data_IF_318405739642
#
_entry.id   IF_318405739642
#
_cell.length_a   1.000
_cell.length_b   1.000
_cell.length_c   1.000
_cell.angle_alpha   90.00
_cell.angle_beta   90.00
_cell.angle_gamma   90.00
#
_symmetry.space_group_name_H-M   'P 1'
#
loop_
_entity.id
_entity.type
_entity.pdbx_description
1 polymer ?
#
# COMPACT_ATOMS: atom_id res chain seq x y z
N UNK A 1 -0.86 -29.27 74.97
CA UNK A 1 -1.26 -28.49 74.47
C UNK A 1 -0.30 -27.25 73.85
N UNK A 2 0.02 -27.68 72.48
CA UNK A 2 1.11 -26.81 72.23
C UNK A 2 0.86 -25.44 71.79
N UNK A 3 1.63 -24.43 72.24
CA UNK A 3 1.44 -22.84 71.84
C UNK A 3 1.59 -22.40 70.75
N UNK A 4 1.66 -22.24 69.70
CA UNK A 4 2.08 -21.85 68.30
C UNK A 4 2.79 -20.63 68.86
N UNK A 5 3.55 -19.75 69.09
CA UNK A 5 4.10 -18.49 68.74
C UNK A 5 4.09 -17.95 67.20
N UNK A 6 3.30 -16.98 67.45
CA UNK A 6 2.84 -16.72 65.33
C UNK A 6 4.43 -16.20 65.29
N UNK A 7 5.47 -16.13 63.93
CA UNK A 7 6.22 -15.28 63.63
C UNK A 7 5.52 -14.14 63.05
N UNK A 8 5.99 -13.19 63.45
CA UNK A 8 5.65 -11.54 62.79
C UNK A 8 7.02 -11.16 62.53
N UNK A 9 6.01 -11.32 61.46
CA UNK A 9 7.76 -11.03 59.56
C UNK A 9 7.49 -8.77 59.75
N UNK A 10 8.40 -7.89 60.37
CA UNK A 10 8.40 -7.39 60.12
C UNK A 10 9.07 -6.60 58.93
N UNK A 11 8.45 -5.90 58.28
CA UNK A 11 8.98 -5.78 56.76
C UNK A 11 9.42 -3.65 57.33
N UNK A 12 10.55 -3.41 57.31
CA UNK A 12 11.34 -2.63 57.27
C UNK A 12 11.27 -1.58 55.89
N UNK A 13 10.46 -0.76 55.65
CA UNK A 13 11.03 -0.01 53.97
C UNK A 13 12.17 1.30 54.45
N UNK A 14 13.03 1.68 53.97
CA UNK A 14 13.96 2.46 53.58
C UNK A 14 13.29 3.22 52.99
N UNK A 15 13.24 4.78 52.79
CA UNK A 15 13.18 5.69 51.79
C UNK A 15 14.35 6.61 51.73
N UNK A 16 15.10 6.29 50.24
CA UNK A 16 16.17 7.46 49.97
C UNK A 16 15.49 8.53 49.30
N UNK A 17 15.63 9.92 49.79
CA UNK A 17 15.33 10.95 48.72
C UNK A 17 16.56 11.29 49.05
N UNK A 18 16.56 11.78 47.37
CA UNK A 18 17.40 12.08 46.37
C UNK A 18 17.63 13.14 46.02
N UNK A 19 17.93 14.73 45.49
CA UNK A 19 18.08 15.69 45.53
C UNK A 19 19.19 15.68 44.53
N UNK A 20 18.79 16.77 43.44
CA UNK A 20 19.53 17.29 42.12
C UNK A 20 20.03 18.96 42.59
N UNK A 21 21.11 19.42 42.43
CA UNK A 21 21.03 20.78 42.90
C UNK A 21 21.65 21.28 41.28
N UNK A 22 21.27 22.01 40.31
CA UNK A 22 21.93 23.04 39.58
C UNK A 22 22.71 24.14 39.94
N UNK A 23 23.73 24.12 39.69
CA UNK A 23 24.44 25.68 40.44
C UNK A 23 25.23 26.56 38.92
N UNK A 24 24.78 27.86 38.84
CA UNK A 24 24.62 28.04 37.83
C UNK A 24 25.44 29.77 38.34
N UNK A 25 26.85 30.01 38.10
CA UNK A 25 27.58 31.33 38.44
C UNK A 25 27.59 31.98 37.03
N UNK A 26 27.51 33.23 37.76
CA UNK A 26 27.42 34.18 36.81
C UNK A 26 29.25 34.68 36.07
N UNK A 27 28.99 34.71 35.01
CA UNK A 27 30.39 34.55 33.70
C UNK A 27 29.79 34.30 32.75
N UNK A 28 30.88 34.43 31.55
CA UNK A 28 30.30 34.45 30.26
C UNK A 28 29.53 32.77 29.79
N UNK A 29 28.43 33.36 29.18
CA UNK A 29 27.07 32.24 28.86
C UNK A 29 27.25 32.23 27.61
N UNK A 30 27.82 30.67 27.10
CA UNK A 30 27.91 30.63 25.26
C UNK A 30 26.33 29.69 25.33
N UNK A 31 25.21 30.08 24.83
CA UNK A 31 24.07 29.08 24.16
C UNK A 31 24.28 28.55 22.99
N UNK A 32 24.99 27.64 22.34
CA UNK A 32 25.02 27.07 21.02
C UNK A 32 25.27 25.75 21.09
N UNK A 33 24.00 25.57 20.09
CA UNK A 33 23.70 24.13 20.46
C UNK A 33 23.30 23.71 18.51
N UNK A 34 23.58 22.53 18.27
CA UNK A 34 23.36 22.24 16.99
C UNK A 34 22.74 20.53 16.61
N UNK A 35 21.82 20.06 15.36
CA UNK A 35 21.25 19.22 15.55
C UNK A 35 22.41 18.59 14.28
N UNK A 36 23.22 17.82 15.14
CA UNK A 36 24.36 16.71 14.59
C UNK A 36 23.28 15.37 13.27
N UNK A 37 22.48 14.82 14.14
CA UNK A 37 21.80 14.03 12.66
C UNK A 37 20.44 14.12 13.59
N UNK A 38 19.58 13.65 12.28
CA UNK A 38 17.83 13.40 12.38
C UNK A 38 18.02 12.29 11.25
N UNK A 39 17.29 11.17 11.84
CA UNK A 39 16.92 10.38 10.62
C UNK A 39 16.28 8.99 10.95
N UNK A 40 15.24 8.46 10.20
CA UNK A 40 14.22 7.76 10.25
C UNK A 40 15.43 6.20 10.69
N UNK A 41 15.01 5.38 11.20
CA UNK A 41 16.05 4.27 11.75
C UNK A 41 15.35 3.16 10.87
N UNK A 42 13.65 3.35 9.94
CA UNK A 42 13.83 2.24 9.11
C UNK A 42 13.24 3.60 7.59
N UNK A 43 13.39 3.69 6.50
CA UNK A 43 13.71 4.36 5.50
C UNK A 43 12.05 3.65 4.54
N UNK A 44 11.77 2.25 4.73
CA UNK A 44 10.97 1.75 4.07
C UNK A 44 9.91 1.26 5.34
N UNK A 45 8.63 1.49 5.15
CA UNK A 45 7.74 1.36 6.46
C UNK A 45 6.31 0.63 5.93
N UNK A 46 5.85 -0.57 6.58
CA UNK A 46 4.64 -1.07 6.24
C UNK A 46 3.69 -0.36 6.65
N UNK A 47 3.32 -0.31 7.87
CA UNK A 47 2.45 0.86 8.52
C UNK A 47 3.08 1.84 9.08
N UNK A 48 2.26 2.33 8.76
CA UNK A 48 2.08 3.99 9.79
C UNK A 48 2.75 4.13 10.89
N UNK A 49 4.21 3.41 11.36
CA UNK A 49 4.99 3.24 12.60
C UNK A 49 5.95 3.88 12.00
N UNK A 50 6.59 4.30 12.57
CA UNK A 50 7.94 5.24 12.40
C UNK A 50 8.67 5.35 13.62
N UNK A 51 10.48 4.92 13.65
CA UNK A 51 10.71 5.64 14.98
C UNK A 51 12.12 6.51 14.18
N UNK A 52 12.19 7.60 14.92
CA UNK A 52 13.18 8.40 14.75
C UNK A 52 14.13 8.42 15.65
N UNK A 53 15.57 9.05 14.97
CA UNK A 53 16.81 9.12 15.87
C UNK A 53 17.13 10.60 15.77
N UNK A 54 17.15 11.23 16.93
CA UNK A 54 17.41 12.88 16.79
C UNK A 54 18.67 12.71 17.43
N UNK A 55 20.14 13.15 17.48
CA UNK A 55 21.47 13.66 17.88
C UNK A 55 20.95 15.04 18.23
N UNK A 56 21.51 15.82 18.95
CA UNK A 56 21.22 17.05 19.49
C UNK A 56 22.67 16.95 20.42
N UNK A 57 23.55 17.95 19.76
CA UNK A 57 25.09 18.47 19.95
C UNK A 57 24.84 19.78 20.82
N UNK A 58 25.55 19.81 22.20
CA UNK A 58 25.46 21.34 22.69
C UNK A 58 26.76 21.26 22.55
N UNK A 59 27.42 22.51 22.18
CA UNK A 59 28.38 23.28 21.95
C UNK A 59 28.78 24.23 22.91
N UNK A 60 27.94 24.84 23.71
CA UNK A 60 27.97 25.95 24.73
C UNK A 60 28.87 25.36 25.92
N UNK A 61 28.87 26.17 26.89
CA UNK A 61 29.16 25.72 28.28
C UNK A 61 28.06 25.94 29.05
N UNK A 62 27.34 26.03 28.99
CA UNK A 62 25.56 25.96 29.84
C UNK A 62 24.84 24.62 29.10
N UNK A 63 24.19 24.05 30.42
CA UNK A 63 23.14 22.48 29.87
C UNK A 63 22.29 23.50 29.10
N UNK A 64 21.99 22.79 27.88
CA UNK A 64 20.73 23.44 27.00
C UNK A 64 19.44 22.26 27.26
N UNK A 65 18.02 22.98 26.60
CA UNK A 65 17.26 22.20 26.83
C UNK A 65 16.31 22.38 25.51
N UNK A 66 16.95 21.41 24.91
CA UNK A 66 15.92 21.31 23.39
C UNK A 66 14.27 20.98 23.29
N UNK A 67 13.81 22.39 22.81
CA UNK A 67 12.22 22.10 23.11
C UNK A 67 11.80 22.36 21.64
N UNK A 68 10.50 21.54 21.58
CA UNK A 68 9.66 22.26 19.90
C UNK A 68 8.79 20.48 19.74
N UNK A 69 8.83 20.61 18.66
CA UNK A 69 7.97 19.55 17.78
C UNK A 69 8.69 18.87 16.44
N UNK A 70 8.59 17.56 16.10
CA UNK A 70 8.54 16.87 15.23
C UNK A 70 7.43 16.62 14.21
N UNK A 71 6.86 17.76 12.97
CA UNK A 71 6.06 17.46 12.60
C UNK A 71 6.53 16.86 11.41
N UNK A 72 5.22 16.04 11.16
CA UNK A 72 5.49 14.80 10.10
C UNK A 72 4.81 15.16 9.14
N UNK A 73 4.92 15.40 7.67
CA UNK A 73 4.12 15.64 6.58
C UNK A 73 3.92 14.54 5.92
N UNK A 74 2.99 14.00 4.87
CA UNK A 74 2.63 13.57 3.67
C UNK A 74 2.72 13.97 2.32
N UNK A 75 3.48 13.09 1.27
CA UNK A 75 3.26 13.91 0.60
C UNK A 75 2.41 14.68 -0.21
N UNK A 76 1.35 14.98 0.35
CA UNK A 76 0.43 16.27 -0.40
C UNK A 76 0.74 17.92 0.81
N UNK A 77 1.85 17.56 1.82
CA UNK A 77 1.72 18.61 2.63
C UNK A 77 1.22 18.49 3.82
N UNK A 78 -0.04 17.40 4.37
CA UNK A 78 -1.00 17.78 5.02
C UNK A 78 0.09 17.26 6.56
N UNK A 79 -0.72 17.64 7.41
CA UNK A 79 0.68 17.13 8.49
C UNK A 79 -0.20 15.80 9.32
N UNK A 80 0.02 14.52 9.72
CA UNK A 80 0.05 13.18 9.89
C UNK A 80 -0.09 12.80 11.25
N UNK A 81 0.95 13.67 11.86
CA UNK A 81 1.29 14.01 13.33
C UNK A 81 2.37 14.93 13.49
N UNK A 82 2.63 15.05 15.59
CA UNK A 82 3.33 16.21 15.76
C UNK A 82 3.69 15.56 16.99
N UNK A 83 5.02 14.86 17.31
CA UNK A 83 5.92 14.07 18.01
C UNK A 83 6.35 15.74 19.23
N UNK A 84 5.63 16.39 20.16
CA UNK A 84 6.13 17.08 20.97
C UNK A 84 7.61 16.70 21.33
N UNK A 85 8.37 17.61 21.53
CA UNK A 85 9.66 17.54 22.57
C UNK A 85 9.96 18.49 23.80
N UNK A 86 10.29 17.89 25.11
CA UNK A 86 10.67 18.42 25.44
C UNK A 86 9.72 19.32 26.44
N UNK A 87 7.99 19.25 25.91
CA UNK A 87 7.52 20.32 26.48
C UNK A 87 7.16 20.42 28.16
N UNK A 88 6.88 19.10 28.65
CA UNK A 88 7.12 18.36 30.06
C UNK A 88 8.30 17.84 30.38
N UNK A 89 9.48 18.40 29.91
CA UNK A 89 10.75 18.32 30.32
C UNK A 89 11.12 16.38 30.70
N UNK A 90 10.17 15.79 29.68
CA UNK A 90 10.03 14.17 28.95
C UNK A 90 11.39 13.56 28.35
N UNK A 91 12.29 14.27 28.09
CA UNK A 91 13.93 14.04 27.85
C UNK A 91 14.85 14.62 28.37
N UNK A 92 14.63 15.55 29.06
CA UNK A 92 15.69 16.02 30.32
C UNK A 92 16.70 16.94 29.29
N UNK A 93 17.52 17.44 30.20
CA UNK A 93 18.52 18.14 29.17
C UNK A 93 19.94 17.91 28.33
N UNK A 94 20.61 18.51 27.82
CA UNK A 94 21.74 18.50 27.07
C UNK A 94 22.67 19.06 27.50
N UNK A 95 23.85 18.32 28.53
CA UNK A 95 24.72 18.48 28.93
C UNK A 95 25.97 19.55 28.24
N UNK A 96 26.65 20.43 28.74
CA UNK A 96 27.82 21.34 28.17
C UNK A 96 28.22 20.23 27.44
N UNK A 97 28.52 20.95 26.36
CA UNK A 97 30.17 20.22 25.56
C UNK A 97 29.32 18.52 25.20
N UNK A 98 28.54 18.31 25.26
CA UNK A 98 28.15 16.90 24.82
C UNK A 98 26.90 16.82 23.62
N UNK A 99 26.38 15.36 23.45
CA UNK A 99 25.94 15.00 22.60
C UNK A 99 24.33 13.83 23.29
N UNK A 100 23.59 14.39 23.11
CA UNK A 100 22.29 13.57 23.37
C UNK A 100 21.23 13.01 22.18
N UNK A 101 21.73 11.67 22.59
CA UNK A 101 20.49 10.78 21.68
C UNK A 101 18.88 10.85 22.39
N UNK A 102 17.92 10.81 21.60
CA UNK A 102 16.89 10.86 21.66
C UNK A 102 16.00 9.99 20.35
N UNK A 103 15.50 9.23 21.22
CA UNK A 103 14.50 8.04 20.43
C UNK A 103 12.96 8.51 20.38
N UNK A 104 12.21 8.46 18.99
CA UNK A 104 10.94 8.70 18.99
C UNK A 104 10.27 7.50 18.23
N UNK A 105 8.94 7.56 18.65
CA UNK A 105 8.05 6.48 17.96
C UNK A 105 6.49 7.09 17.45
N UNK A 106 6.68 7.23 16.34
CA UNK A 106 5.02 7.77 15.85
C UNK A 106 4.00 6.60 15.31
N UNK A 107 3.10 6.48 15.59
CA UNK A 107 2.02 5.68 15.24
C UNK A 107 1.15 6.18 14.65
N UNK A 108 0.99 6.42 13.48
CA UNK A 108 -0.15 7.03 12.46
C UNK A 108 -1.36 5.93 11.92
N UNK A 109 -2.53 6.44 11.92
CA UNK A 109 -3.87 5.50 11.44
C UNK A 109 -3.12 4.99 10.30
N UNK A 110 -3.47 3.48 10.07
CA UNK A 110 -2.83 3.36 8.59
C UNK A 110 -3.78 3.23 7.62
N UNK A 111 -3.83 4.22 6.78
CA UNK A 111 -4.91 4.36 6.03
C UNK A 111 -3.98 4.04 4.09
N UNK A 112 -4.70 3.44 3.16
CA UNK A 112 -4.19 2.62 2.30
C UNK A 112 -4.10 3.70 1.25
N UNK A 113 -4.61 5.01 1.11
CA UNK A 113 -4.44 5.99 0.37
C UNK A 113 -3.21 7.22 0.83
N UNK A 114 -2.39 7.04 2.14
CA UNK A 114 -1.27 7.41 2.86
C UNK A 114 0.04 6.72 2.65
N UNK A 115 0.14 5.95 0.95
CA UNK A 115 1.06 5.43 0.97
C UNK A 115 2.01 6.79 -0.08
N UNK A 116 3.23 6.48 0.28
CA UNK A 116 4.30 7.10 -0.35
C UNK A 116 5.44 7.88 0.91
N UNK A 117 6.01 8.70 0.05
CA UNK A 117 7.21 9.71 1.06
C UNK A 117 6.96 10.58 2.14
N UNK A 118 7.14 10.63 3.22
CA UNK A 118 7.06 11.42 3.82
C UNK A 118 7.87 11.91 4.51
N UNK A 119 7.94 13.22 4.91
CA UNK A 119 8.65 14.20 5.50
C UNK A 119 8.61 14.89 6.99
N UNK A 120 9.49 14.43 7.67
CA UNK A 120 9.84 14.71 9.25
C UNK A 120 10.61 15.82 9.59
N UNK A 121 9.57 16.54 10.21
CA UNK A 121 10.93 18.05 10.24
C UNK A 121 10.71 18.14 11.56
N UNK A 122 12.24 17.88 12.15
CA UNK A 122 12.03 18.76 13.66
C UNK A 122 12.85 19.91 13.94
N UNK A 123 11.82 20.64 14.79
CA UNK A 123 12.35 22.23 14.94
C UNK A 123 12.77 22.59 16.28
N UNK A 124 14.09 22.69 17.08
CA UNK A 124 14.15 22.91 18.44
C UNK A 124 14.73 24.49 18.52
N UNK A 125 13.95 24.68 19.40
CA UNK A 125 14.55 25.85 19.99
C UNK A 125 14.88 25.72 21.44
N UNK A 126 16.20 26.44 21.87
CA UNK A 126 16.83 26.12 23.24
C UNK A 126 17.40 27.55 23.66
N UNK A 127 17.86 27.54 24.45
CA UNK A 127 18.51 28.78 25.34
C UNK A 127 17.75 29.35 26.25
N UNK A 128 18.05 30.18 27.15
CA UNK A 128 17.25 30.74 28.33
C UNK A 128 17.35 32.10 27.66
N UNK A 129 18.16 32.66 27.73
CA UNK A 129 18.89 34.33 27.63
C UNK A 129 18.60 34.66 26.34
N UNK A 130 18.85 33.67 25.12
CA UNK A 130 19.11 33.92 23.46
C UNK A 130 18.47 32.78 23.31
N UNK A 131 17.37 32.68 22.27
CA UNK A 131 16.36 31.30 21.78
C UNK A 131 16.81 31.63 20.35
N UNK A 132 17.34 30.55 20.34
CA UNK A 132 18.25 29.84 19.32
C UNK A 132 17.38 28.85 18.48
N UNK A 133 16.84 28.76 17.20
CA UNK A 133 16.28 27.78 16.78
C UNK A 133 17.17 26.68 15.74
N UNK A 134 16.88 25.98 15.70
CA UNK A 134 17.36 24.57 14.37
C UNK A 134 16.63 23.95 14.08
N UNK A 135 16.75 23.64 12.73
CA UNK A 135 15.53 22.77 12.15
C UNK A 135 16.56 21.66 11.64
N UNK A 136 15.75 20.72 11.35
CA UNK A 136 16.62 19.77 10.02
C UNK A 136 15.62 18.14 10.03
N UNK A 137 15.64 17.91 8.41
CA UNK A 137 14.64 16.82 7.92
C UNK A 137 15.17 15.62 7.80
N UNK A 138 14.22 14.65 7.78
CA UNK A 138 14.47 13.32 7.09
C UNK A 138 12.97 12.73 5.97
N UNK A 139 13.51 11.62 5.76
CA UNK A 139 12.53 11.36 4.95
C UNK A 139 12.41 9.70 4.83
N UNK A 140 11.19 9.44 4.94
CA UNK A 140 10.81 8.11 4.84
C UNK A 140 9.65 7.23 4.02
N UNK A 141 9.55 6.42 4.01
CA UNK A 141 8.88 5.66 2.86
C UNK A 141 7.72 4.70 3.76
N UNK A 142 6.26 4.89 3.60
CA UNK A 142 5.48 4.17 3.68
C UNK A 142 4.45 3.51 2.63
N UNK A 143 4.80 2.19 2.42
CA UNK A 143 4.23 1.36 1.12
C UNK A 143 3.96 0.01 1.74
N UNK A 144 2.61 -0.32 1.29
CA UNK A 144 2.52 -2.13 2.41
C UNK A 144 2.64 -3.24 0.73
N UNK A 145 3.81 -3.24 0.78
CA UNK A 145 4.17 -4.30 -0.12
C UNK A 145 3.79 -5.51 -0.17
N UNK A 146 3.04 -5.89 1.21
CA UNK A 146 2.93 -6.96 1.20
C UNK A 146 1.56 -7.32 0.59
N UNK A 147 0.44 -6.30 0.44
CA UNK A 147 -0.62 -6.19 0.16
C UNK A 147 -0.48 -6.05 -1.38
N UNK A 148 0.38 -5.15 -2.25
CA UNK A 148 0.75 -4.98 -3.38
C UNK A 148 1.08 -6.57 -3.82
N UNK A 149 1.29 -7.12 -3.64
CA UNK A 149 2.22 -8.43 -4.06
C UNK A 149 1.12 -9.57 -4.23
N UNK A 150 0.17 -9.57 -3.32
CA UNK A 150 -0.89 -10.64 -3.29
C UNK A 150 -1.54 -9.93 -4.22
N UNK A 151 -1.68 -8.90 -4.23
CA UNK A 151 -2.34 -8.41 -5.53
C UNK A 151 -2.08 -8.76 -6.92
N UNK A 152 -0.79 -8.29 -6.83
CA UNK A 152 0.08 -8.60 -8.36
C UNK A 152 -0.08 -10.05 -8.69
N UNK A 153 0.09 -11.02 -7.92
CA UNK A 153 -0.04 -12.50 -7.52
C UNK A 153 -1.33 -12.72 -8.62
N UNK A 154 -2.39 -12.15 -7.64
CA UNK A 154 -4.12 -12.46 -8.08
C UNK A 154 -4.23 -12.03 -9.56
N UNK A 155 -4.06 -10.94 -9.47
CA UNK A 155 -3.99 -10.38 -11.22
C UNK A 155 -2.99 -11.62 -11.89
N UNK A 156 -2.29 -11.54 -12.16
CA UNK A 156 -1.01 -12.65 -12.35
C UNK A 156 -1.54 -14.15 -12.80
N UNK A 157 -2.11 -14.61 -12.06
CA UNK A 157 -3.17 -15.81 -11.87
C UNK A 157 -4.28 -15.86 -12.60
N UNK A 158 -5.14 -14.43 -12.33
CA UNK A 158 -6.35 -14.28 -13.20
C UNK A 158 -5.68 -14.23 -14.57
N UNK A 159 -4.89 -13.30 -15.04
CA UNK A 159 -4.24 -13.26 -16.59
C UNK A 159 -3.95 -14.44 -17.21
N UNK A 160 -3.13 -15.54 -16.23
CA UNK A 160 -2.83 -16.96 -16.78
C UNK A 160 -3.96 -17.68 -16.99
N UNK A 161 -4.97 -17.53 -16.41
CA UNK A 161 -6.35 -18.56 -16.56
C UNK A 161 -7.02 -18.34 -17.44
N UNK A 162 -7.01 -16.84 -17.69
CA UNK A 162 -7.90 -16.04 -19.03
C UNK A 162 -6.78 -16.51 -20.78
N UNK A 163 -5.51 -16.34 -20.12
CA UNK A 163 -4.76 -17.08 -21.32
C UNK A 163 -5.20 -18.62 -21.76
N UNK A 164 -5.28 -19.17 -20.57
CA UNK A 164 -5.51 -20.39 -20.31
C UNK A 164 -6.97 -21.03 -21.30
N UNK A 165 -7.89 -19.98 -20.65
CA UNK A 165 -8.92 -21.01 -21.15
C UNK A 165 -9.39 -20.13 -22.71
N UNK A 166 -9.17 -18.79 -23.06
CA UNK A 166 -9.69 -18.60 -24.52
C UNK A 166 -8.14 -19.46 -25.56
N UNK A 167 -7.13 -19.71 -25.28
CA UNK A 167 -6.42 -21.26 -25.88
C UNK A 167 -6.97 -22.34 -26.03
N UNK A 168 -7.65 -22.48 -24.67
CA UNK A 168 -8.26 -24.22 -24.96
C UNK A 168 -9.60 -23.81 -25.51
N UNK A 169 -10.03 -22.30 -25.47
CA UNK A 169 -11.82 -22.54 -26.39
C UNK A 169 -11.44 -22.29 -27.84
N UNK A 170 -10.64 -21.29 -28.66
CA UNK A 170 -9.72 -21.64 -29.70
C UNK A 170 -9.55 -23.60 -30.17
N UNK A 171 -9.13 -24.14 -29.51
CA UNK A 171 -8.73 -25.24 -29.90
C UNK A 171 -10.10 -26.18 -29.94
N UNK A 172 -11.00 -25.98 -29.07
CA UNK A 172 -12.18 -26.40 -28.51
C UNK A 172 -13.04 -26.20 -30.23
N UNK A 173 -12.84 -24.92 -31.11
CA UNK A 173 -13.59 -24.56 -31.93
C UNK A 173 -13.42 -24.94 -33.01
N UNK A 174 -11.97 -24.91 -33.38
CA UNK A 174 -11.03 -25.34 -34.30
C UNK A 174 -11.63 -26.98 -34.51
N UNK A 175 -11.52 -27.91 -33.67
CA UNK A 175 -11.99 -29.05 -33.47
C UNK A 175 -12.98 -29.48 -33.96
N UNK A 176 -14.49 -28.89 -33.64
CA UNK A 176 -15.88 -28.78 -33.99
C UNK A 176 -15.91 -28.45 -35.69
N UNK A 177 -14.83 -27.10 -36.07
CA UNK A 177 -15.20 -27.06 -37.30
C UNK A 177 -14.25 -27.67 -38.13
N UNK A 178 -13.64 -28.84 -37.42
CA UNK A 178 -13.06 -30.08 -38.52
C UNK A 178 -11.35 -29.15 -39.02
N UNK A 179 -10.85 -28.81 -38.22
CA UNK A 179 -9.23 -28.56 -38.31
C UNK A 179 -8.85 -28.51 -37.20
N UNK A 180 -7.99 -30.04 -36.65
CA UNK A 180 -7.26 -30.33 -36.46
C UNK A 180 -5.85 -29.61 -35.95
N UNK A 181 -5.33 -28.78 -35.12
CA UNK A 181 -4.58 -27.56 -35.16
C UNK A 181 -2.88 -28.95 -34.89
N UNK A 182 -2.82 -29.60 -34.85
CA UNK A 182 -1.74 -30.56 -35.01
C UNK A 182 -1.47 -31.32 -36.08
N UNK A 183 -2.19 -30.96 -36.89
CA UNK A 183 -2.11 -31.49 -38.92
C UNK A 183 -1.29 -29.58 -39.11
N UNK A 184 -1.84 -28.40 -38.68
CA UNK A 184 -1.24 -27.38 -39.43
C UNK A 184 -0.08 -27.21 -39.10
N UNK A 185 0.62 -27.47 -37.72
CA UNK A 185 1.75 -27.11 -37.27
C UNK A 185 3.11 -28.20 -38.14
N UNK A 186 2.67 -29.18 -38.23
CA UNK A 186 3.55 -30.03 -39.38
C UNK A 186 3.17 -30.95 -40.51
N UNK A 187 2.61 -28.75 -41.16
CA UNK A 187 2.67 -29.05 -42.59
C UNK A 187 2.03 -30.21 -43.28
N UNK A 188 1.37 -31.20 -42.67
CA UNK A 188 0.53 -32.27 -43.41
C UNK A 188 -0.84 -31.60 -43.69
N UNK A 189 -1.05 -31.19 -44.45
CA UNK A 189 -2.45 -31.21 -44.50
C UNK A 189 -3.36 -32.09 -44.70
N UNK A 190 -4.63 -32.95 -43.45
CA UNK A 190 -5.49 -33.77 -44.06
C UNK A 190 -6.97 -33.43 -44.01
N UNK A 191 -6.94 -32.35 -44.98
CA UNK A 191 -8.63 -32.78 -45.80
C UNK A 191 -9.48 -33.85 -45.23
N UNK A 192 -10.76 -33.87 -44.65
CA UNK A 192 -11.14 -35.11 -44.49
C UNK A 192 -12.39 -34.38 -45.30
N UNK A 193 -12.11 -34.78 -46.61
CA UNK A 193 -13.13 -34.92 -48.06
C UNK A 193 -14.33 -35.59 -47.52
N UNK A 194 -15.20 -34.98 -47.20
CA UNK A 194 -16.76 -35.24 -47.53
C UNK A 194 -17.54 -33.93 -47.69
N UNK A 195 -17.07 -33.22 -48.73
CA UNK A 195 -17.96 -32.27 -49.95
C UNK A 195 -18.00 -32.84 -51.42
N UNK A 196 -19.10 -32.68 -51.75
CA UNK A 196 -19.39 -33.67 -53.28
C UNK A 196 -18.52 -32.36 -54.15
N UNK A 197 -17.92 -33.42 -55.19
CA UNK A 197 -16.92 -33.36 -56.22
C UNK A 197 -17.16 -31.77 -57.13
N UNK A 198 -18.14 -31.42 -56.96
CA UNK A 198 -18.47 -30.53 -58.07
C UNK A 198 -18.02 -29.07 -58.08
N UNK A 199 -17.81 -28.85 -56.57
CA UNK A 199 -17.51 -27.21 -56.65
C UNK A 199 -15.68 -26.44 -56.53
N UNK A 200 -14.70 -27.75 -56.76
CA UNK A 200 -13.26 -27.45 -56.48
C UNK A 200 -12.84 -26.75 -57.72
N UNK A 201 -13.75 -26.63 -58.58
CA UNK A 201 -13.32 -25.90 -59.61
C UNK A 201 -13.13 -24.12 -59.43
N UNK A 202 -13.81 -23.48 -58.35
CA UNK A 202 -14.04 -21.72 -57.77
C UNK A 202 -12.99 -21.63 -56.74
N UNK A 203 -12.47 -22.66 -56.40
CA UNK A 203 -11.62 -22.31 -55.07
C UNK A 203 -10.58 -21.88 -55.36
N UNK A 204 -10.08 -22.01 -56.59
CA UNK A 204 -8.69 -21.75 -56.72
C UNK A 204 -8.20 -20.79 -57.27
N UNK A 205 -9.15 -20.17 -57.76
CA UNK A 205 -8.89 -17.91 -57.26
C UNK A 205 -8.69 -17.65 -56.48
N UNK A 206 -9.18 -17.91 -54.82
CA UNK A 206 -9.33 -16.84 -53.75
C UNK A 206 -7.95 -17.62 -52.82
N UNK A 207 -6.91 -17.81 -53.42
CA UNK A 207 -5.37 -17.65 -52.11
C UNK A 207 -4.70 -16.04 -51.84
N UNK A 208 -5.35 -15.39 -52.41
CA UNK A 208 -4.53 -14.14 -52.13
C UNK A 208 -5.21 -13.23 -51.01
N UNK A 209 -6.16 -13.86 -50.26
CA UNK A 209 -6.89 -13.00 -48.93
C UNK A 209 -6.36 -13.55 -47.52
N UNK A 210 -5.69 -14.42 -47.49
CA UNK A 210 -5.66 -14.88 -46.28
C UNK A 210 -4.26 -14.63 -44.91
N UNK A 211 -3.51 -13.60 -45.41
CA UNK A 211 -2.61 -12.99 -44.36
C UNK A 211 -3.08 -11.84 -43.13
N UNK A 212 -4.35 -11.47 -43.43
CA UNK A 212 -4.80 -10.35 -42.58
C UNK A 212 -6.13 -10.31 -41.62
N UNK A 213 -5.19 -11.60 -40.82
CA UNK A 213 -6.37 -12.21 -39.43
C UNK A 213 -5.34 -12.34 -38.27
N UNK A 214 -4.40 -11.26 -38.20
CA UNK A 214 -3.60 -10.99 -37.02
C UNK A 214 -4.94 -9.90 -36.33
N UNK A 215 -5.73 -9.90 -35.95
CA UNK A 215 -6.41 -8.88 -35.04
C UNK A 215 -7.29 -9.64 -34.05
N UNK A 216 -6.93 -9.30 -33.13
CA UNK A 216 -8.13 -9.82 -31.44
C UNK A 216 -8.98 -9.39 -31.40
N UNK A 217 -9.77 -8.77 -32.59
CA UNK A 217 -10.96 -8.65 -32.94
C UNK A 217 -12.22 -9.28 -33.33
N UNK A 218 -11.29 -10.43 -33.99
CA UNK A 218 -12.41 -11.23 -34.68
C UNK A 218 -13.65 -11.94 -34.21
N UNK A 219 -13.82 -12.15 -32.86
CA UNK A 219 -14.77 -12.99 -32.26
C UNK A 219 -15.99 -11.75 -31.70
N UNK A 220 -15.44 -11.03 -31.46
CA UNK A 220 -16.50 -9.87 -31.03
C UNK A 220 -17.34 -9.42 -32.75
N UNK A 221 -17.23 -9.08 -33.57
CA UNK A 221 -17.72 -8.73 -34.92
C UNK A 221 -18.63 -10.12 -35.14
N UNK A 222 -18.07 -11.16 -34.84
CA UNK A 222 -18.57 -12.59 -35.38
C UNK A 222 -19.89 -12.81 -34.95
N UNK A 223 -19.94 -12.30 -33.60
CA UNK A 223 -20.91 -12.69 -32.85
C UNK A 223 -22.09 -11.90 -32.71
N UNK A 224 -22.06 -10.34 -32.93
CA UNK A 224 -23.13 -9.44 -34.03
C UNK A 224 -23.37 -9.99 -34.87
N UNK A 225 -22.96 -10.73 -36.29
CA UNK A 225 -23.45 -10.68 -37.18
C UNK A 225 -23.76 -11.74 -37.53
N UNK A 226 -23.78 -12.79 -36.69
CA UNK A 226 -24.60 -14.41 -36.50
C UNK A 226 -25.87 -14.05 -35.20
N UNK A 227 -25.58 -12.91 -34.70
CA UNK A 227 -26.99 -12.49 -33.66
C UNK A 227 -28.08 -11.57 -34.97
N UNK A 228 -27.56 -10.64 -35.57
CA UNK A 228 -28.20 -10.33 -36.63
C UNK A 228 -29.01 -11.22 -37.68
N UNK A 229 -28.43 -11.98 -37.82
CA UNK A 229 -28.58 -13.53 -38.93
C UNK A 229 -29.75 -14.38 -38.14
N UNK A 230 -29.36 -15.10 -37.05
CA UNK A 230 -30.44 -15.37 -36.37
C UNK A 230 -31.73 -14.84 -36.23
N UNK A 231 -31.75 -13.84 -35.56
CA UNK A 231 -32.79 -12.59 -35.58
C UNK A 231 -33.88 -12.67 -36.80
N UNK A 232 -33.32 -12.39 -37.69
CA UNK A 232 -33.90 -12.07 -39.24
C UNK A 232 -34.78 -12.99 -39.83
N UNK A 233 -34.25 -14.40 -38.93
CA UNK A 233 -35.23 -15.58 -39.81
C UNK A 233 -36.01 -15.75 -38.91
N UNK A 234 -36.68 -15.07 -38.09
CA UNK A 234 -37.40 -15.69 -37.07
C UNK A 234 -39.05 -14.69 -36.43
N UNK A 235 -40.23 -14.97 -37.08
CA UNK A 235 -40.98 -13.74 -37.10
C UNK A 235 -41.61 -14.05 -36.07
N UNK A 236 -41.59 -14.90 -35.17
CA UNK A 236 -42.43 -15.22 -34.18
C UNK A 236 -41.27 -14.43 -32.83
N UNK A 237 -42.06 -13.24 -31.87
CA UNK A 237 -41.47 -12.76 -30.48
C UNK A 237 -40.45 -14.04 -29.63
N UNK A 238 -41.62 -15.00 -29.39
CA UNK A 238 -40.97 -16.00 -28.50
C UNK A 238 -40.34 -16.64 -28.53
N UNK A 239 -39.73 -16.98 -29.60
CA UNK A 239 -38.98 -17.45 -30.60
C UNK A 239 -37.56 -16.89 -30.55
N UNK A 240 -37.61 -15.47 -31.19
CA UNK A 240 -36.69 -14.19 -30.80
C UNK A 240 -35.60 -14.33 -29.41
N UNK A 241 -36.60 -14.48 -28.61
CA UNK A 241 -36.49 -14.16 -26.76
C UNK A 241 -35.48 -15.60 -26.58
N UNK A 242 -36.15 -16.91 -26.95
CA UNK A 242 -35.44 -18.13 -26.62
C UNK A 242 -33.99 -18.30 -27.74
N UNK A 243 -33.87 -17.33 -28.31
CA UNK A 243 -32.75 -17.35 -29.49
C UNK A 243 -32.17 -16.31 -28.79
N UNK A 244 -32.14 -15.57 -28.28
CA UNK A 244 -31.37 -14.49 -27.58
C UNK A 244 -30.97 -14.89 -26.57
N UNK A 245 -31.65 -15.88 -25.18
CA UNK A 245 -31.26 -16.61 -24.26
C UNK A 245 -30.38 -18.10 -24.55
N UNK A 246 -30.63 -18.31 -25.63
CA UNK A 246 -29.67 -19.57 -25.96
C UNK A 246 -28.19 -18.97 -26.49
N UNK A 247 -28.02 -17.78 -27.10
CA UNK A 247 -26.99 -16.63 -27.76
C UNK A 247 -26.26 -16.39 -25.71
N UNK A 248 -27.22 -15.65 -25.10
CA UNK A 248 -26.81 -15.33 -24.11
C UNK A 248 -25.59 -16.83 -23.29
N UNK A 249 -26.10 -17.90 -23.54
CA UNK A 249 -25.93 -19.11 -22.72
C UNK A 249 -24.16 -19.74 -23.59
N UNK A 250 -24.97 -19.22 -25.01
CA UNK A 250 -23.39 -19.88 -26.09
C UNK A 250 -22.32 -18.62 -25.64
N UNK A 251 -22.50 -17.18 -25.24
CA UNK A 251 -21.59 -16.42 -24.92
C UNK A 251 -21.40 -15.98 -23.52
N UNK A 252 -21.87 -17.24 -22.52
CA UNK A 252 -21.33 -17.48 -21.00
C UNK A 252 -20.02 -17.06 -20.42
N UNK A 253 -19.38 -17.45 -21.12
CA UNK A 253 -17.68 -16.94 -20.71
C UNK A 253 -17.42 -15.60 -21.48
N UNK A 254 -17.80 -14.58 -22.07
CA UNK A 254 -17.79 -13.64 -22.97
C UNK A 254 -18.48 -12.62 -21.88
N UNK A 255 -19.84 -12.91 -21.05
CA UNK A 255 -20.62 -12.61 -20.28
C UNK A 255 -20.03 -12.46 -18.75
N UNK A 256 -19.66 -14.07 -18.45
CA UNK A 256 -18.97 -13.51 -16.74
C UNK A 256 -17.61 -12.88 -17.03
N UNK A 257 -16.93 -12.70 -17.68
CA UNK A 257 -15.47 -11.64 -17.94
C UNK A 257 -16.27 -9.84 -17.85
N UNK A 258 -16.73 -9.88 -18.35
CA UNK A 258 -18.07 -8.36 -18.43
C UNK A 258 -18.16 -8.14 -17.11
N UNK A 259 -18.84 -9.20 -16.26
CA UNK A 259 -19.62 -9.14 -15.13
C UNK A 259 -18.35 -8.80 -14.28
N UNK A 260 -17.32 -9.99 -14.68
CA UNK A 260 -16.04 -9.76 -13.54
C UNK A 260 -15.57 -8.58 -13.61
N UNK A 261 -15.44 -7.56 -14.68
CA UNK A 261 -14.47 -6.50 -15.22
C UNK A 261 -15.65 -5.41 -14.26
N UNK A 262 -16.92 -5.65 -14.55
CA UNK A 262 -18.19 -4.44 -13.91
C UNK A 262 -18.10 -4.43 -12.53
N UNK A 263 -17.39 -5.85 -11.96
CA UNK A 263 -17.22 -5.84 -10.61
C UNK A 263 -16.59 -5.45 -9.72
N UNK A 264 -15.40 -5.54 -10.30
CA UNK A 264 -14.12 -4.92 -10.38
C UNK A 264 -14.11 -3.28 -10.10
N UNK A 265 -14.64 -2.95 -11.39
CA UNK A 265 -15.11 -1.50 -11.53
C UNK A 265 -15.75 -0.67 -10.60
N UNK A 266 -16.71 -1.19 -9.73
CA UNK A 266 -17.46 -1.00 -9.13
C UNK A 266 -17.21 -1.27 -7.55
N UNK A 267 -16.31 -2.04 -7.11
CA UNK A 267 -15.70 -2.42 -5.83
C UNK A 267 -14.33 -0.80 -6.24
N UNK A 268 -14.11 -0.40 -7.09
CA UNK A 268 -12.52 0.33 -7.19
C UNK A 268 -13.61 1.53 -6.75
N UNK A 269 -14.88 2.15 -7.51
CA UNK A 269 -15.68 3.29 -7.18
C UNK A 269 -16.09 2.97 -5.62
N UNK A 270 -16.65 2.24 -5.34
CA UNK A 270 -16.91 2.26 -4.01
C UNK A 270 -16.05 2.70 -2.73
N UNK A 271 -14.90 1.82 -3.24
CA UNK A 271 -13.67 2.11 -2.71
C UNK A 271 -12.81 3.76 -2.48
N UNK A 272 -12.98 4.54 -3.85
CA UNK A 272 -12.46 5.74 -3.75
C UNK A 272 -13.65 7.04 -2.58
N UNK A 273 -14.44 6.23 -3.20
CA UNK A 273 -15.66 7.22 -2.38
C UNK A 273 -15.62 7.51 -0.63
N UNK A 274 -15.13 6.50 -0.06
CA UNK A 274 -14.69 6.23 1.49
C UNK A 274 -13.62 6.87 2.32
N UNK A 275 -12.69 7.84 1.16
CA UNK A 275 -11.59 7.88 1.55
C UNK A 275 -11.76 9.28 1.95
N UNK A 276 -12.56 10.29 1.46
CA UNK A 276 -12.69 11.77 2.11
C UNK A 276 -13.04 12.25 3.23
N UNK A 277 -12.18 11.96 4.47
CA UNK A 277 -12.58 11.77 5.72
C UNK A 277 -11.22 12.50 6.42
N UNK A 278 -11.22 13.77 6.67
CA UNK A 278 -10.48 14.95 6.55
C UNK A 278 -9.41 15.13 7.91
N UNK A 279 -9.87 14.50 9.26
CA UNK A 279 -9.10 14.35 10.25
C UNK A 279 -9.15 13.04 11.07
N UNK A 280 -7.93 12.77 11.56
CA UNK A 280 -8.02 11.31 12.20
C UNK A 280 -6.79 11.77 12.92
N UNK A 281 -7.27 10.54 14.13
CA UNK A 281 -6.32 10.55 15.32
C UNK A 281 -5.38 10.10 15.09
N UNK A 282 -3.73 10.09 16.02
CA UNK A 282 -2.71 9.91 15.86
C UNK A 282 -1.60 9.21 17.22
N UNK A 283 -1.44 8.35 17.41
CA UNK A 283 -0.95 8.10 18.84
C UNK A 283 0.67 8.14 18.86
N UNK A 284 1.35 9.17 19.82
CA UNK A 284 2.68 9.21 19.79
C UNK A 284 3.47 7.90 20.94
N UNK A 285 4.41 7.53 20.84
CA UNK A 285 4.83 7.14 22.20
C UNK A 285 6.29 7.48 22.23
N UNK A 286 6.59 8.21 23.29
CA UNK A 286 8.07 8.81 23.84
C UNK A 286 9.20 7.27 24.78
N UNK A 287 9.35 7.10 24.27
CA UNK A 287 10.79 6.11 24.38
C UNK A 287 11.70 7.21 25.50
N UNK A 288 12.15 7.32 26.53
CA UNK A 288 13.57 7.74 26.84
C UNK A 288 13.73 6.31 27.51
N UNK A 289 15.44 6.54 27.75
CA UNK A 289 16.17 5.26 28.22
C UNK A 289 15.45 4.47 29.74
N UNK A 290 14.80 5.56 30.27
CA UNK A 290 13.97 5.15 31.56
C UNK A 290 12.75 5.48 31.68
N UNK A 291 11.94 6.06 30.81
CA UNK A 291 10.59 5.95 30.92
C UNK A 291 9.85 6.28 29.71
N UNK A 292 8.73 5.19 29.55
CA UNK A 292 7.44 5.05 28.67
C UNK A 292 6.32 5.95 28.66
N UNK A 293 6.30 7.08 28.08
CA UNK A 293 5.13 8.33 28.07
C UNK A 293 4.50 7.61 26.98
N UNK A 294 3.21 7.74 27.15
CA UNK A 294 2.20 8.06 25.47
C UNK A 294 1.13 8.76 25.45
N UNK A 295 1.47 9.91 25.02
CA UNK A 295 0.24 10.87 24.27
C UNK A 295 -0.26 10.29 23.14
N UNK A 296 -1.71 10.56 23.39
CA UNK A 296 -2.77 9.93 22.18
C UNK A 296 -3.39 11.35 22.27
N UNK A 297 -3.73 11.97 20.98
CA UNK A 297 -4.20 12.98 20.46
C UNK A 297 -5.83 13.08 20.61
N UNK A 298 -6.41 12.35 21.52
CA UNK A 298 -7.86 12.10 21.59
C UNK A 298 -7.98 13.92 22.64
#
# INVERSE_FOLDING_TARGET
MIKCEGWSNKVQTAQFVTALVFLRVEGDVSESGSVRSFRSLNSIIQTAEASFELRFENTGNVDLQPQGDITIYNMWGEVRGSIPINQQTNYGNVVANSIRQFLFSWKGENSFFDIGRYKAVVTLGFGEETKSFVNSSTYFWIVPYQQILVLAVILLLLYLFFSWITRRYIRHMLIIAGINPDHVATGKTAYISRFNDQTLMSVKKSNRGLKKYKKLLVPISFGMDDLHKRLKGVHTISARIITFIQFLFSYRLLLVTLVVMIAISFGLIWYFNSVHVVNRQYEVVISDVNNKITISSE
#
